data_IF_456523232073
#
_entry.id   IF_456523232073
#
_cell.length_a   1.000
_cell.length_b   1.000
_cell.length_c   1.000
_cell.angle_alpha   90.00
_cell.angle_beta   90.00
_cell.angle_gamma   90.00
#
_symmetry.space_group_name_H-M   'P 1'
#
loop_
_entity.id
_entity.type
_entity.pdbx_description
1 polymer ?
#
# COMPACT_ATOMS: atom_id res chain seq x y z
N UNK A 1 -0.66 -10.72 -8.58
CA UNK A 1 -0.75 -9.48 -9.01
C UNK A 1 0.13 -9.33 -10.09
N UNK A 2 1.49 -9.82 -10.47
CA UNK A 2 2.36 -10.08 -12.11
C UNK A 2 1.36 -10.92 -12.89
N UNK A 3 0.23 -12.06 -12.13
CA UNK A 3 -0.38 -12.60 -13.24
C UNK A 3 -1.25 -12.24 -14.12
N UNK A 4 -1.74 -10.94 -13.29
CA UNK A 4 -2.63 -10.42 -14.13
C UNK A 4 -2.59 -9.21 -15.16
N UNK A 5 -0.95 -8.91 -15.00
CA UNK A 5 -0.51 -8.14 -16.01
C UNK A 5 -0.52 -9.16 -17.45
N UNK A 6 -0.74 -10.04 -17.53
CA UNK A 6 -1.12 -10.66 -19.02
C UNK A 6 -2.13 -10.71 -19.74
N UNK A 7 -3.24 -10.35 -18.43
CA UNK A 7 -4.66 -9.72 -19.19
C UNK A 7 -5.16 -8.47 -18.92
N UNK A 8 -4.46 -7.52 -18.89
CA UNK A 8 -4.89 -6.40 -17.63
C UNK A 8 -3.54 -5.14 -18.30
N UNK A 9 -3.78 -3.94 -18.54
CA UNK A 9 -2.63 -2.75 -18.87
C UNK A 9 -2.23 -2.54 -17.47
N UNK A 10 -0.97 -2.12 -16.90
CA UNK A 10 -0.17 -2.07 -15.68
C UNK A 10 -1.42 -0.76 -14.76
N UNK A 11 -1.54 -0.27 -16.05
CA UNK A 11 -2.64 1.20 -14.77
C UNK A 11 -3.58 0.46 -14.33
N UNK A 12 -4.28 -0.14 -15.02
CA UNK A 12 -5.38 -0.80 -14.14
C UNK A 12 -5.15 -1.62 -13.59
N UNK A 13 -4.02 -2.86 -13.81
CA UNK A 13 -3.88 -3.56 -12.41
C UNK A 13 -3.23 -2.72 -11.24
N UNK A 14 -2.24 -1.07 -11.53
CA UNK A 14 -2.15 -0.50 -10.43
C UNK A 14 -3.28 0.22 -9.39
N UNK A 15 -4.19 0.64 -10.39
CA UNK A 15 -5.73 1.38 -9.80
C UNK A 15 -6.18 0.12 -9.09
N UNK A 16 -6.40 -0.94 -9.26
CA UNK A 16 -7.28 -2.10 -9.04
C UNK A 16 -6.04 -2.53 -7.63
N UNK A 17 -5.05 -2.56 -7.80
CA UNK A 17 -4.13 -2.70 -6.39
C UNK A 17 -4.16 -1.63 -5.14
N UNK A 18 -4.57 -0.68 -5.42
CA UNK A 18 -4.90 0.74 -4.27
C UNK A 18 -6.23 -0.09 -3.38
N UNK A 19 -7.13 -0.90 -3.86
CA UNK A 19 -8.31 -1.39 -3.39
C UNK A 19 -7.26 -2.16 -1.53
N UNK A 20 -5.90 -2.57 -1.80
CA UNK A 20 -5.21 -2.86 -0.90
C UNK A 20 -5.65 -1.99 0.44
N UNK A 21 -5.38 -1.10 0.91
CA UNK A 21 -6.00 -0.14 1.93
C UNK A 21 -6.90 -0.29 2.45
N UNK A 22 -7.70 -0.12 1.27
CA UNK A 22 -9.26 -0.47 2.27
C UNK A 22 -9.42 -1.33 2.63
N UNK A 23 -9.21 -2.62 1.97
CA UNK A 23 -9.24 -3.95 2.51
C UNK A 23 -8.76 -3.95 3.84
N UNK A 24 -7.20 -3.85 4.07
CA UNK A 24 -6.49 -3.86 5.08
C UNK A 24 -7.11 -2.93 6.49
N UNK A 25 -8.02 -1.64 5.60
CA UNK A 25 -9.07 -1.10 6.96
C UNK A 25 -9.88 -1.80 7.30
N UNK A 26 -10.49 -2.77 6.60
CA UNK A 26 -11.45 -3.69 6.69
C UNK A 26 -10.98 -4.92 7.42
N UNK A 27 -9.50 -5.16 7.26
CA UNK A 27 -9.64 -6.83 8.33
C UNK A 27 -9.06 -6.27 9.50
N UNK A 28 -8.20 -5.54 9.45
CA UNK A 28 -8.05 -4.91 11.03
C UNK A 28 -9.33 -4.60 11.82
N UNK A 29 -10.18 -4.26 11.95
CA UNK A 29 -11.41 -3.73 12.00
C UNK A 29 -12.00 -4.94 12.80
N UNK A 30 -11.92 -6.46 11.46
CA UNK A 30 -12.28 -7.61 12.26
C UNK A 30 -11.72 -8.34 12.67
N UNK A 31 -10.45 -8.49 12.07
CA UNK A 31 -9.38 -9.80 13.04
C UNK A 31 -8.64 -9.03 14.32
N UNK A 32 -8.66 -8.02 13.92
CA UNK A 32 -8.06 -7.33 15.09
C UNK A 32 -8.56 -6.65 16.64
N UNK A 33 -9.86 -6.23 16.36
CA UNK A 33 -10.86 -5.16 16.77
C UNK A 33 -10.63 -3.62 16.96
N UNK A 34 -9.48 -3.37 15.80
CA UNK A 34 -9.48 -2.21 16.06
C UNK A 34 -10.46 -1.12 15.46
N UNK A 35 -11.00 0.18 16.05
CA UNK A 35 -11.87 0.89 16.00
C UNK A 35 -11.97 1.56 14.86
N UNK A 36 -12.78 1.06 14.12
CA UNK A 36 -13.38 1.75 12.65
C UNK A 36 -13.77 3.65 12.90
N UNK A 37 -12.79 4.49 12.89
CA UNK A 37 -13.33 5.80 13.12
C UNK A 37 -13.62 6.74 12.35
N UNK A 38 -14.75 7.12 11.76
CA UNK A 38 -15.14 7.29 10.52
C UNK A 38 -13.66 8.35 9.71
N UNK A 39 -13.42 9.22 10.58
CA UNK A 39 -12.50 10.06 9.80
C UNK A 39 -11.22 9.00 9.43
N UNK A 40 -10.84 7.88 9.44
CA UNK A 40 -10.23 6.93 9.19
C UNK A 40 -10.84 6.09 7.74
N UNK A 41 -11.93 6.08 7.63
CA UNK A 41 -12.33 5.23 6.15
C UNK A 41 -12.76 6.94 5.31
N UNK A 42 -13.00 7.84 5.63
CA UNK A 42 -13.02 8.94 5.09
C UNK A 42 -11.44 9.30 4.39
N UNK A 43 -10.36 9.22 5.27
CA UNK A 43 -9.33 9.14 4.73
C UNK A 43 -9.14 8.34 3.49
N UNK A 44 -9.26 7.44 4.13
CA UNK A 44 -9.23 5.73 2.82
C UNK A 44 -9.53 6.12 1.76
N UNK A 45 -10.92 6.09 1.94
CA UNK A 45 -12.38 7.06 0.80
C UNK A 45 -11.38 8.12 -0.38
N UNK A 46 -11.01 9.08 0.32
CA UNK A 46 -10.33 9.99 0.30
C UNK A 46 -9.11 9.76 -0.78
N UNK A 47 -8.35 8.93 -0.22
CA UNK A 47 -6.83 8.90 -0.36
C UNK A 47 -7.23 8.08 -2.33
N UNK A 48 -8.14 6.67 -1.95
CA UNK A 48 -8.39 5.98 -3.05
C UNK A 48 -8.69 6.99 -4.46
N UNK A 49 -10.13 7.76 -4.16
CA UNK A 49 -10.44 8.85 -4.99
C UNK A 49 -9.30 9.51 -5.81
N UNK A 50 -8.53 9.79 -4.87
CA UNK A 50 -7.12 10.67 -5.40
C UNK A 50 -6.44 9.70 -6.72
N UNK A 51 -6.29 8.67 -6.06
CA UNK A 51 -5.20 7.75 -7.07
C UNK A 51 -6.52 7.33 -8.47
N UNK A 52 -7.45 7.04 -8.02
CA UNK A 52 -8.21 6.97 -9.19
C UNK A 52 -8.47 8.33 -10.09
N UNK A 53 -8.64 9.33 -9.54
CA UNK A 53 -8.26 10.68 -10.72
C UNK A 53 -7.12 10.49 -11.20
N UNK A 54 -6.02 10.34 -10.58
CA UNK A 54 -4.46 10.80 -10.85
C UNK A 54 -4.77 9.06 -12.68
N UNK A 55 -5.47 8.32 -12.28
CA UNK A 55 -5.12 7.01 -12.44
C UNK A 55 -6.00 6.96 -14.29
N UNK A 56 -7.22 7.83 -14.04
CA UNK A 56 -8.37 7.86 -15.03
C UNK A 56 -7.72 7.87 -16.39
N UNK A 57 -7.03 8.79 -16.62
CA UNK A 57 -6.54 9.38 -18.58
C UNK A 57 -6.41 7.79 -18.71
N UNK A 58 -5.62 6.57 -18.20
CA UNK A 58 -4.68 5.64 -18.62
C UNK A 58 -5.87 4.23 -18.10
N UNK A 59 -7.04 4.70 -17.66
CA UNK A 59 -7.59 3.60 -17.57
C UNK A 59 -8.28 3.02 -19.05
N UNK A 60 -7.97 2.26 -20.04
CA UNK A 60 -8.71 2.30 -21.14
C UNK A 60 -9.97 1.16 -21.04
N UNK A 61 -10.19 0.15 -20.06
CA UNK A 61 -11.43 -0.17 -19.62
C UNK A 61 -12.99 0.57 -19.02
N UNK A 62 -12.45 1.88 -18.54
CA UNK A 62 -13.86 2.86 -18.48
C UNK A 62 -13.82 3.37 -19.71
N UNK A 63 -13.34 3.57 -20.73
CA UNK A 63 -13.11 4.14 -22.18
C UNK A 63 -13.71 3.20 -23.31
N UNK A 64 -13.54 1.64 -23.38
CA UNK A 64 -14.06 1.05 -24.16
C UNK A 64 -15.41 0.42 -23.92
N UNK A 65 -16.17 0.57 -22.70
CA UNK A 65 -17.45 -0.39 -22.60
C UNK A 65 -17.45 -1.86 -22.72
N UNK A 66 -16.56 -2.12 -22.79
CA UNK A 66 -16.86 -4.24 -23.15
C UNK A 66 -15.72 -4.55 -21.72
N UNK A 67 -16.49 -5.47 -21.31
CA UNK A 67 -16.26 -6.34 -19.96
C UNK A 67 -15.92 -7.54 -21.03
N UNK A 68 -14.50 -7.71 -21.27
CA UNK A 68 -14.10 -8.85 -21.68
C UNK A 68 -13.93 -9.94 -20.84
N UNK A 69 -14.40 -10.96 -20.70
CA UNK A 69 -14.40 -12.03 -19.76
C UNK A 69 -12.79 -12.18 -18.67
N UNK A 70 -11.61 -11.76 -20.02
CA UNK A 70 -10.31 -11.92 -19.55
C UNK A 70 -9.83 -11.08 -18.49
N UNK A 71 -10.33 -9.88 -19.27
CA UNK A 71 -9.75 -8.55 -18.54
C UNK A 71 -10.87 -8.80 -17.00
N UNK A 72 -12.34 -9.38 -16.73
CA UNK A 72 -12.33 -9.58 -15.47
C UNK A 72 -11.70 -10.90 -14.54
N UNK A 73 -11.25 -11.54 -15.10
CA UNK A 73 -10.56 -12.56 -14.86
C UNK A 73 -9.25 -11.50 -14.16
N UNK A 74 -8.44 -11.28 -14.89
CA UNK A 74 -7.49 -9.99 -14.67
C UNK A 74 -7.60 -9.75 -13.32
N UNK A 75 -8.65 -8.73 -13.25
CA UNK A 75 -9.34 -7.69 -12.55
C UNK A 75 -9.23 -8.83 -10.57
N UNK A 76 -9.95 -9.75 -11.38
CA UNK A 76 -10.20 -10.88 -9.82
C UNK A 76 -9.16 -11.24 -9.55
N UNK A 77 -7.85 -11.26 -9.76
CA UNK A 77 -6.69 -11.84 -9.58
C UNK A 77 -6.14 -10.74 -8.88
N UNK A 78 -6.00 -9.46 -9.51
CA UNK A 78 -5.10 -8.06 -9.03
C UNK A 78 -6.15 -8.33 -7.34
N UNK A 79 -7.88 -8.37 -7.24
CA UNK A 79 -8.35 -8.39 -5.90
C UNK A 79 -8.41 -9.02 -5.02
N UNK A 80 -8.27 -10.44 -5.26
CA UNK A 80 -7.28 -11.24 -4.34
C UNK A 80 -6.05 -11.33 -3.90
N UNK A 81 -5.14 -10.82 -5.22
CA UNK A 81 -3.62 -10.37 -4.30
C UNK A 81 -3.86 -9.22 -3.49
N UNK A 82 -4.73 -8.34 -3.47
CA UNK A 82 -5.33 -7.04 -2.43
C UNK A 82 -5.62 -7.69 -1.79
N UNK A 83 -6.27 -8.64 -1.38
CA UNK A 83 -6.74 -9.07 -0.33
C UNK A 83 -5.28 -9.96 1.03
N UNK A 84 -4.94 -10.62 -0.06
CA UNK A 84 -3.52 -11.51 0.33
C UNK A 84 -2.88 -10.17 1.13
N UNK A 85 -2.87 -9.39 0.42
CA UNK A 85 -1.81 -8.50 0.66
C UNK A 85 -2.61 -7.45 1.96
N UNK A 86 -3.72 -7.21 2.70
CA UNK A 86 -4.11 -6.52 3.49
C UNK A 86 -4.23 -7.84 4.84
N UNK A 87 -4.44 -9.04 4.73
CA UNK A 87 -4.64 -10.22 5.34
C UNK A 87 -2.79 -10.62 6.06
N UNK A 88 -2.05 -10.32 4.78
CA UNK A 88 -0.61 -9.90 5.10
C UNK A 88 -0.10 -9.09 6.71
N UNK A 89 -0.39 -7.81 6.64
CA UNK A 89 -0.44 -6.59 6.94
C UNK A 89 -1.13 -6.91 7.88
N UNK A 90 -2.60 -6.96 8.20
CA UNK A 90 -3.22 -7.28 9.44
C UNK A 90 -2.44 -8.47 10.36
N UNK A 91 -1.73 -9.47 9.81
CA UNK A 91 -1.19 -10.36 10.90
C UNK A 91 0.50 -9.96 11.33
N UNK A 92 1.47 -9.20 10.70
CA UNK A 92 2.37 -8.57 10.90
C UNK A 92 1.88 -7.57 12.28
N UNK A 93 0.81 -7.27 11.61
CA UNK A 93 0.37 -6.00 13.38
C UNK A 93 0.25 -6.61 14.09
N UNK A 94 -0.39 -8.23 14.40
CA UNK A 94 -0.42 -9.10 15.36
C UNK A 94 0.98 -9.59 15.44
N UNK A 95 2.01 -9.72 14.71
CA UNK A 95 3.20 -10.48 15.40
C UNK A 95 4.22 -9.48 15.88
N UNK A 96 4.35 -7.97 15.42
CA UNK A 96 5.00 -6.96 15.78
C UNK A 96 4.93 -6.80 17.55
N UNK A 97 3.86 -7.22 17.89
CA UNK A 97 3.54 -6.96 19.43
C UNK A 97 4.82 -7.94 20.51
N UNK A 98 4.74 -9.66 19.49
CA UNK A 98 5.35 -10.45 20.47
C UNK A 98 6.83 -10.84 19.56
N UNK A 99 6.93 -10.65 18.59
CA UNK A 99 8.39 -10.41 17.98
C UNK A 99 9.05 -9.75 17.41
N UNK A 100 10.37 -9.28 17.20
CA UNK A 100 11.06 -8.46 17.19
C UNK A 100 10.85 -8.10 15.34
N UNK A 101 10.71 -6.71 15.06
CA UNK A 101 10.13 -6.72 13.29
C UNK A 101 11.34 -6.54 12.43
N UNK A 102 12.76 -6.94 13.08
CA UNK A 102 13.81 -7.26 12.19
C UNK A 102 13.67 -8.72 11.74
N UNK A 103 12.84 -9.58 12.64
CA UNK A 103 12.75 -10.98 12.51
C UNK A 103 12.16 -11.14 11.45
N UNK A 104 10.62 -10.59 11.61
CA UNK A 104 9.61 -10.56 10.77
C UNK A 104 9.97 -10.46 9.14
N UNK A 105 10.46 -9.54 9.18
CA UNK A 105 10.95 -9.22 7.76
C UNK A 105 11.75 -10.20 7.37
N UNK A 106 13.09 -10.61 7.93
CA UNK A 106 13.85 -11.39 7.24
C UNK A 106 13.27 -12.78 6.89
N UNK A 107 12.11 -13.33 8.26
CA UNK A 107 11.27 -14.46 7.63
C UNK A 107 10.59 -14.39 6.65
N UNK A 108 9.87 -13.39 6.35
CA UNK A 108 9.01 -12.98 5.36
C UNK A 108 9.98 -12.86 3.39
N UNK A 109 11.04 -12.21 3.96
CA UNK A 109 12.09 -12.28 2.95
C UNK A 109 12.80 -13.76 2.36
N UNK A 110 12.85 -14.31 3.30
CA UNK A 110 13.85 -15.81 3.57
C UNK A 110 12.73 -16.60 2.76
N UNK A 111 11.17 -16.67 3.14
CA UNK A 111 10.17 -17.71 2.88
C UNK A 111 10.15 -17.25 1.12
N UNK A 112 10.03 -15.71 0.75
CA UNK A 112 9.69 -15.57 -0.40
C UNK A 112 11.07 -15.92 -1.47
N UNK A 113 12.14 -15.80 -0.91
CA UNK A 113 13.42 -16.19 -1.87
C UNK A 113 13.39 -17.47 -1.93
N UNK A 114 12.89 -18.12 -0.67
CA UNK A 114 13.14 -19.85 -1.37
C UNK A 114 11.93 -20.19 -2.13
N UNK A 115 10.42 -19.50 -1.87
CA UNK A 115 9.00 -19.51 -3.18
C UNK A 115 9.65 -18.98 -4.21
N UNK A 116 10.46 -18.44 -4.36
CA UNK A 116 11.16 -17.36 -5.47
C UNK A 116 12.33 -18.79 -6.37
N UNK A 117 12.97 -19.15 -5.74
CA UNK A 117 14.10 -20.24 -6.04
C UNK A 117 13.44 -21.44 -6.67
N UNK A 118 12.22 -22.02 -5.84
CA UNK A 118 11.63 -22.94 -6.96
C UNK A 118 10.90 -22.72 -7.95
N UNK A 119 10.90 -21.88 -8.43
CA UNK A 119 10.46 -21.30 -9.61
C UNK A 119 11.63 -21.35 -10.78
N UNK A 120 12.66 -21.42 -10.35
CA UNK A 120 14.01 -21.73 -11.22
C UNK A 120 14.03 -22.90 -12.09
N UNK A 121 13.34 -23.86 -11.92
CA UNK A 121 13.66 -25.27 -13.15
C UNK A 121 12.53 -25.32 -14.01
N UNK A 122 11.62 -23.81 -13.91
CA UNK A 122 10.60 -23.78 -14.73
C UNK A 122 11.59 -22.33 -16.33
N UNK A 123 12.50 -22.14 -15.65
CA UNK A 123 13.55 -21.33 -16.75
C UNK A 123 13.27 -19.93 -16.41
N UNK A 124 14.40 -19.20 -15.75
CA UNK A 124 14.82 -18.12 -15.55
C UNK A 124 15.42 -17.56 -16.92
N UNK A 125 15.28 -16.02 -17.34
CA UNK A 125 16.02 -15.62 -18.45
C UNK A 125 17.37 -15.07 -17.68
N UNK A 126 17.92 -15.18 -18.53
CA UNK A 126 19.41 -14.78 -18.24
C UNK A 126 19.71 -13.29 -18.34
N UNK A 127 19.94 -12.91 -16.98
CA UNK A 127 19.99 -11.51 -16.67
C UNK A 127 21.30 -10.64 -17.50
N UNK A 128 21.32 -9.61 -17.69
CA UNK A 128 22.36 -8.74 -18.10
C UNK A 128 23.01 -8.06 -16.60
N UNK A 129 24.43 -7.87 -16.85
CA UNK A 129 24.70 -7.15 -15.83
C UNK A 129 24.32 -5.83 -14.94
N UNK A 130 23.87 -5.30 -15.74
CA UNK A 130 23.14 -3.91 -15.28
C UNK A 130 21.64 -4.40 -15.14
N UNK A 131 20.68 -5.35 -15.31
CA UNK A 131 19.64 -5.37 -14.79
C UNK A 131 20.05 -6.29 -13.26
N UNK A 132 20.59 -6.94 -13.14
CA UNK A 132 21.22 -7.72 -12.34
C UNK A 132 21.91 -6.67 -11.23
N UNK A 133 21.82 -5.74 -11.33
CA UNK A 133 22.75 -4.73 -10.56
C UNK A 133 21.25 -3.94 -9.95
N UNK A 134 20.52 -3.83 -10.62
CA UNK A 134 19.11 -3.07 -10.49
C UNK A 134 18.40 -3.58 -9.62
N UNK A 135 17.89 -4.85 -10.11
CA UNK A 135 17.48 -6.23 -9.12
C UNK A 135 17.71 -6.03 -7.25
N UNK A 136 19.18 -6.03 -7.58
CA UNK A 136 20.06 -6.18 -5.86
C UNK A 136 19.82 -4.68 -6.09
N UNK A 137 19.88 -3.73 -5.70
CA UNK A 137 20.03 -2.03 -5.65
C UNK A 137 18.31 -2.18 -5.27
N UNK A 138 17.12 -2.50 -6.17
CA UNK A 138 15.37 -2.56 -5.91
C UNK A 138 15.27 -3.92 -4.79
N UNK A 139 16.15 -5.28 -4.71
CA UNK A 139 15.88 -5.63 -3.38
C UNK A 139 16.18 -5.34 -2.47
N UNK A 140 17.65 -4.65 -2.05
CA UNK A 140 18.06 -3.59 -0.83
C UNK A 140 16.94 -2.97 -0.42
N UNK A 141 16.70 -1.92 -1.29
CA UNK A 141 15.64 -0.59 -0.86
C UNK A 141 14.25 -1.25 -0.43
N UNK A 142 14.00 -2.34 -1.39
CA UNK A 142 12.41 -3.11 -0.29
C UNK A 142 12.84 -4.06 0.34
N UNK A 143 14.33 -4.33 1.30
CA UNK A 143 14.11 -5.09 2.46
C UNK A 143 14.51 -3.88 3.26
N UNK A 144 14.86 -2.90 3.25
CA UNK A 144 14.71 -1.69 4.13
C UNK A 144 13.36 -0.99 3.84
N UNK A 145 12.50 -0.89 2.71
CA UNK A 145 11.18 -0.42 3.27
C UNK A 145 10.61 -1.51 3.93
N UNK A 146 10.60 -2.99 3.91
CA UNK A 146 9.85 -3.50 4.44
C UNK A 146 9.52 -3.70 5.73
N UNK A 147 11.24 -3.24 6.40
CA UNK A 147 11.70 -3.11 7.67
C UNK A 147 10.92 -1.92 8.62
N UNK A 148 10.95 -1.16 7.50
CA UNK A 148 10.60 0.59 8.15
C UNK A 148 8.33 0.22 8.18
N UNK A 149 8.14 -0.67 7.22
CA UNK A 149 6.60 -0.68 7.14
C UNK A 149 6.09 -2.18 8.34
N UNK A 150 7.12 -2.46 8.71
CA UNK A 150 6.99 -3.83 10.00
C UNK A 150 7.02 -3.13 10.97
N UNK A 151 8.22 -2.11 11.52
CA UNK A 151 7.77 -1.05 12.18
C UNK A 151 6.96 0.06 12.55
N UNK A 152 6.31 0.56 11.36
CA UNK A 152 5.45 1.75 11.68
C UNK A 152 3.97 0.72 11.99
N UNK A 153 3.92 -0.69 11.83
CA UNK A 153 2.77 -1.67 12.57
C UNK A 153 2.90 -1.28 13.87
N UNK A 154 3.89 -1.06 14.53
CA UNK A 154 4.74 -1.93 15.60
C UNK A 154 4.00 -0.09 16.43
N UNK A 155 4.26 0.56 16.28
CA UNK A 155 4.39 2.34 17.06
C UNK A 155 2.33 2.69 16.17
N UNK A 156 1.78 1.92 15.49
CA UNK A 156 0.59 2.72 14.71
C UNK A 156 -0.61 1.65 14.64
N UNK A 157 -1.99 1.75 14.85
CA UNK A 157 -2.73 0.87 14.28
C UNK A 157 -2.36 1.01 12.68
N UNK A 158 -2.81 -0.41 12.18
CA UNK A 158 -3.41 -0.61 10.62
C UNK A 158 -3.82 0.53 10.11
N UNK A 159 -5.24 0.92 10.89
CA UNK A 159 -6.29 1.58 9.96
C UNK A 159 -5.90 3.23 10.10
N UNK A 160 -4.22 3.12 11.04
CA UNK A 160 -3.56 4.69 10.83
C UNK A 160 -2.56 4.59 9.51
N UNK A 161 -1.94 3.73 9.47
CA UNK A 161 -0.91 3.67 8.58
C UNK A 161 -1.57 3.24 6.92
N UNK A 162 -2.14 2.56 6.70
CA UNK A 162 -2.93 2.01 5.99
C UNK A 162 -3.17 3.06 4.44
N UNK A 163 -3.90 4.58 4.92
CA UNK A 163 -3.73 5.46 3.95
C UNK A 163 -2.93 6.01 3.77
N UNK A 164 -1.31 5.75 4.19
CA UNK A 164 -0.18 5.78 3.40
C UNK A 164 0.25 5.15 2.20
N UNK A 165 -0.16 4.13 1.75
CA UNK A 165 -0.19 3.31 0.82
C UNK A 165 0.36 3.88 -0.40
N UNK A 166 -1.50 4.80 -0.37
CA UNK A 166 -1.41 6.10 -1.25
C UNK A 166 -0.21 6.72 -2.03
N UNK A 167 0.21 7.18 -0.81
CA UNK A 167 1.45 7.99 -1.04
C UNK A 167 2.62 7.81 -2.12
N UNK A 168 2.69 6.28 -2.15
CA UNK A 168 3.53 5.73 -3.22
C UNK A 168 3.20 5.96 -4.97
N UNK A 169 1.82 6.77 -5.01
CA UNK A 169 1.41 7.68 -5.98
C UNK A 169 2.18 8.68 -6.36
N UNK A 170 2.67 9.30 -5.09
CA UNK A 170 2.99 10.48 -5.54
C UNK A 170 4.29 10.39 -5.88
N UNK A 171 5.15 9.44 -5.11
CA UNK A 171 6.55 9.35 -5.44
C UNK A 171 6.22 8.96 -7.16
N UNK A 172 5.60 8.00 -7.46
CA UNK A 172 5.60 7.42 -8.85
C UNK A 172 5.41 8.73 -9.44
N UNK A 173 4.87 9.76 -9.55
CA UNK A 173 4.64 11.41 -10.25
C UNK A 173 5.90 11.92 -9.84
N UNK A 174 6.53 12.11 -8.90
CA UNK A 174 7.76 12.59 -8.82
C UNK A 174 9.25 11.82 -9.74
N UNK A 175 9.24 10.59 -9.55
CA UNK A 175 10.19 9.53 -10.59
C UNK A 175 9.87 9.89 -11.84
N UNK A 176 8.31 9.82 -11.84
CA UNK A 176 7.63 10.35 -13.59
C UNK A 176 8.64 11.68 -13.99
N UNK A 177 8.28 12.09 -13.27
CA UNK A 177 8.85 14.16 -13.91
C UNK A 177 10.49 13.40 -13.67
N UNK A 178 11.18 13.25 -12.94
CA UNK A 178 12.55 13.69 -12.75
C UNK A 178 13.05 12.79 -13.68
N UNK A 179 12.96 11.70 -13.59
CA UNK A 179 14.10 10.16 -13.83
C UNK A 179 13.15 10.38 -15.40
N UNK A 180 12.18 10.26 -15.55
CA UNK A 180 11.28 10.15 -17.27
C UNK A 180 10.85 11.60 -18.10
N UNK A 181 10.83 12.68 -17.33
CA UNK A 181 10.78 14.14 -18.64
C UNK A 181 9.16 13.96 -18.67
N UNK A 182 8.61 12.67 -17.83
CA UNK A 182 7.18 12.70 -17.72
C UNK A 182 6.19 14.58 -17.02
N UNK A 183 5.60 15.04 -17.72
CA UNK A 183 4.90 16.11 -17.48
C UNK A 183 3.51 15.93 -17.07
N UNK A 184 3.27 15.99 -15.44
CA UNK A 184 1.71 15.25 -14.93
C UNK A 184 1.23 16.24 -15.81
N UNK A 185 0.01 15.97 -15.50
CA UNK A 185 -1.39 16.32 -15.92
C UNK A 185 -2.05 17.04 -15.24
N UNK A 186 -2.83 18.38 -15.27
CA UNK A 186 -3.74 19.07 -14.53
C UNK A 186 -4.48 17.87 -13.18
N UNK A 187 -5.18 17.11 -14.11
CA UNK A 187 -5.78 15.99 -13.43
C UNK A 187 -5.01 15.09 -12.62
N UNK A 188 -3.69 14.84 -13.22
CA UNK A 188 -2.83 14.23 -12.21
C UNK A 188 -2.58 15.05 -10.59
N UNK A 189 -1.99 16.30 -10.97
CA UNK A 189 -2.01 17.01 -10.06
C UNK A 189 -3.31 17.55 -9.06
N UNK A 190 -4.31 17.40 -9.62
CA UNK A 190 -5.55 17.71 -8.40
C UNK A 190 -5.62 16.22 -7.62
N UNK A 191 -5.09 14.69 -8.61
CA UNK A 191 -5.55 13.54 -7.76
C UNK A 191 -4.60 13.53 -6.67
N UNK A 192 -3.25 13.87 -7.18
CA UNK A 192 -2.26 13.87 -5.80
C UNK A 192 -2.54 14.94 -4.52
N UNK A 193 -3.02 16.12 -5.27
CA UNK A 193 -3.74 17.54 -4.19
C UNK A 193 -4.76 16.47 -2.93
N UNK A 194 -5.45 15.13 -3.64
CA UNK A 194 -6.17 14.65 -3.25
C UNK A 194 -5.94 13.42 -2.07
N UNK A 195 -4.66 12.51 -2.29
CA UNK A 195 -3.96 11.95 -1.51
C UNK A 195 -2.83 12.93 -0.10
N UNK A 196 -2.76 13.84 -0.70
CA UNK A 196 -1.83 14.53 0.34
C UNK A 196 -2.64 15.20 1.33
N UNK A 197 -4.03 15.77 0.78
CA UNK A 197 -5.14 16.35 1.61
C UNK A 197 -5.83 15.09 2.75
N UNK A 198 -5.58 13.67 1.96
CA UNK A 198 -6.44 12.65 2.67
C UNK A 198 -5.54 12.19 4.03
N UNK A 199 -4.06 12.40 3.53
CA UNK A 199 -2.26 11.95 4.73
C UNK A 199 -3.03 12.99 5.83
N UNK A 200 -2.80 14.22 5.68
CA UNK A 200 -2.74 15.55 6.36
C UNK A 200 -3.63 15.44 7.08
N UNK A 201 -5.13 15.23 6.50
CA UNK A 201 -6.75 14.55 7.50
C UNK A 201 -6.42 14.03 8.61
N UNK A 202 -5.21 12.85 8.57
CA UNK A 202 -5.62 11.65 8.97
C UNK A 202 -4.60 12.00 10.00
N UNK A 203 -3.05 12.40 9.82
CA UNK A 203 -1.95 13.15 10.77
C UNK A 203 -2.88 13.64 12.02
N UNK A 204 -3.61 15.11 11.44
CA UNK A 204 -3.87 15.90 12.08
C UNK A 204 -4.72 15.46 13.00
N UNK A 205 -5.60 14.98 12.61
CA UNK A 205 -7.08 14.37 13.92
C UNK A 205 -6.31 12.80 14.80
N UNK A 206 -5.41 12.47 14.28
CA UNK A 206 -4.41 11.90 15.31
C UNK A 206 -3.98 12.50 16.16
N UNK A 207 -3.25 13.49 15.72
CA UNK A 207 -2.78 14.55 16.71
C UNK A 207 -3.28 15.33 17.67
N UNK A 208 -4.66 15.82 17.21
CA UNK A 208 -5.64 15.96 18.39
C UNK A 208 -5.85 15.33 19.21
N UNK A 209 -6.27 13.71 18.68
CA UNK A 209 -7.08 13.02 19.76
C UNK A 209 -5.84 12.35 20.58
N UNK A 210 -4.51 12.36 19.91
CA UNK A 210 -3.59 12.25 21.16
C UNK A 210 -3.49 13.12 22.05
N UNK A 211 -3.80 14.40 21.80
CA UNK A 211 -3.70 15.61 23.07
C UNK A 211 -4.57 15.45 23.56
N UNK A 212 -6.16 15.11 23.24
CA UNK A 212 -7.11 14.75 24.10
C UNK A 212 -6.92 13.61 25.10
N UNK A 213 -6.07 12.64 24.48
CA UNK A 213 -6.47 11.69 25.50
C UNK A 213 -4.80 11.86 26.76
N UNK A 214 -4.02 12.67 25.78
CA UNK A 214 -2.85 13.05 27.23
C UNK A 214 -3.43 13.88 28.38
N UNK A 215 -4.61 14.58 27.99
CA UNK A 215 -5.29 15.63 28.87
C UNK A 215 -6.40 14.88 29.79
N UNK A 216 -6.99 14.17 29.14
CA UNK A 216 -7.60 13.04 30.29
C UNK A 216 -6.68 12.18 30.85
N UNK A 217 -5.77 12.08 30.70
CA UNK A 217 -4.85 11.42 31.31
C UNK A 217 -4.14 12.25 32.30
N UNK A 218 -3.69 13.80 32.03
CA UNK A 218 -3.71 14.17 33.55
C UNK A 218 -4.05 14.70 34.09
N UNK A 219 -5.41 14.63 33.93
CA UNK A 219 -7.04 15.21 35.06
C UNK A 219 -6.79 13.91 35.97
N UNK A 220 -6.61 12.54 35.25
CA UNK A 220 -7.14 11.52 36.14
C UNK A 220 -6.27 10.94 37.01
N UNK A 221 -5.12 11.12 37.24
CA UNK A 221 -3.96 11.48 38.24
C UNK A 221 -3.91 12.39 39.14
N UNK A 222 -4.82 12.29 40.48
CA UNK A 222 -4.80 12.52 41.71
C UNK A 222 -3.41 12.80 42.08
N UNK A 223 -3.23 14.23 42.53
CA UNK A 223 -1.75 15.04 43.03
C UNK A 223 -1.80 14.22 44.07
N UNK A 224 -1.03 12.88 44.28
CA UNK A 224 -0.69 12.61 46.02
C UNK A 224 0.59 13.17 46.39
#
# INVERSE_FOLDING_TARGET
MFASLAYLPLPEVTALSYAAPLLTVIFAAVLLGERLRLFRITAVGLGLIGVLVVLEPRLTMLSSGQFEPEAAFGAGLVLLAAGFIALAQTHIRKLVQTEHPAAIAFYFSLTSTIAALLTAPFGWAALSQQTALLLIAAGVLGGVGQICLTLSFRYAPVTVVAPFDYASMLFALLIGYFVFAEVPSLQMLIGAAIVVAAGVLIIWREAQLGLERGKARALKTPHG
#
